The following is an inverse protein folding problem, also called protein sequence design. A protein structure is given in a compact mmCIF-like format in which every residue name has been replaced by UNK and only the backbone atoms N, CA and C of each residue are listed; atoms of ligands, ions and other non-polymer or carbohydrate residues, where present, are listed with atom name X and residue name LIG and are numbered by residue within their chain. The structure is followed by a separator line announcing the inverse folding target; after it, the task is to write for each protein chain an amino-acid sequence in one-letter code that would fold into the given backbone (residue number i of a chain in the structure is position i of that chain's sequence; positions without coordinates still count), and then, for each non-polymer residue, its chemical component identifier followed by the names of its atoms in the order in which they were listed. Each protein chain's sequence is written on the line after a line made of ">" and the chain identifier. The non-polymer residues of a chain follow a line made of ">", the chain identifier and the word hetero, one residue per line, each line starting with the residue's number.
data_IF_683900979945
#
_entry.id   IF_683900979945
#
_cell.length_a   1.000
_cell.length_b   1.000
_cell.length_c   1.000
_cell.angle_alpha   90.00
_cell.angle_beta   90.00
_cell.angle_gamma   90.00
#
_symmetry.space_group_name_H-M   'P 1'
#
loop_
_entity.id
_entity.type
_entity.pdbx_description
1 polymer ?
#
# COMPACT_ATOMS: atom_id res chain seq x y z
N UNK A 1 23.90 8.84 -15.61
CA UNK A 1 22.13 8.19 -15.74
C UNK A 1 21.61 8.62 -16.82
N UNK A 2 21.24 7.28 -18.07
CA UNK A 2 20.65 7.87 -18.69
C UNK A 2 19.18 7.85 -18.90
N UNK A 3 18.50 8.02 -20.03
CA UNK A 3 16.89 8.33 -20.20
C UNK A 3 16.27 7.19 -20.50
N UNK A 4 17.12 5.89 -20.44
CA UNK A 4 16.68 5.11 -20.67
C UNK A 4 16.17 4.22 -19.08
N UNK A 5 17.66 4.68 -18.26
CA UNK A 5 17.86 4.13 -16.97
C UNK A 5 17.15 4.82 -15.76
N UNK A 6 16.48 6.15 -16.41
CA UNK A 6 15.22 7.00 -15.65
C UNK A 6 13.94 6.10 -15.80
N UNK A 7 13.88 5.97 -16.95
CA UNK A 7 12.33 5.35 -17.72
C UNK A 7 12.31 3.86 -16.74
N UNK A 8 13.42 2.90 -16.69
CA UNK A 8 12.85 1.64 -15.99
C UNK A 8 13.15 1.61 -14.95
N UNK A 9 13.93 2.68 -14.01
CA UNK A 9 13.69 3.04 -12.49
C UNK A 9 12.20 3.48 -12.12
N UNK A 10 11.24 4.54 -12.84
CA UNK A 10 10.28 4.61 -12.49
C UNK A 10 9.54 3.84 -12.88
N UNK A 11 9.27 2.85 -13.95
CA UNK A 11 8.89 1.61 -14.50
C UNK A 11 8.59 0.65 -12.62
N UNK A 12 10.09 0.40 -12.27
CA UNK A 12 10.48 -0.61 -11.67
C UNK A 12 9.92 0.08 -10.54
N UNK A 13 10.20 1.37 -9.69
CA UNK A 13 9.37 1.93 -9.12
C UNK A 13 7.77 1.44 -8.74
N UNK A 14 6.91 1.99 -9.95
CA UNK A 14 5.67 1.40 -9.90
C UNK A 14 5.48 0.12 -9.83
N UNK A 15 6.44 -0.93 -10.58
CA UNK A 15 6.15 -1.93 -10.04
C UNK A 15 6.37 -2.45 -8.44
N UNK A 16 7.30 -2.04 -8.09
CA UNK A 16 7.44 -2.03 -6.58
C UNK A 16 6.13 -1.53 -5.81
N UNK A 17 5.19 -0.49 -6.33
CA UNK A 17 4.34 0.18 -4.98
C UNK A 17 3.20 -0.38 -5.58
N UNK A 18 2.82 -1.32 -6.62
CA UNK A 18 1.57 -2.42 -6.88
C UNK A 18 2.14 -3.53 -6.12
N UNK A 19 3.31 -4.15 -6.06
CA UNK A 19 3.64 -5.56 -5.24
C UNK A 19 3.25 -4.92 -3.69
N UNK A 20 3.61 -4.16 -3.40
CA UNK A 20 3.95 -3.58 -2.15
C UNK A 20 2.09 -3.55 -1.58
N UNK A 21 1.44 -2.90 -2.56
CA UNK A 21 -0.06 -2.77 -1.98
C UNK A 21 -0.94 -4.17 -2.17
N UNK A 22 -0.35 -4.90 -3.07
CA UNK A 22 -0.49 -6.53 -3.26
C UNK A 22 -0.84 -7.34 -1.93
N UNK A 23 1.01 -6.87 -1.60
CA UNK A 23 0.97 -7.39 0.00
C UNK A 23 -0.11 -7.50 1.05
N UNK A 24 -0.32 -5.67 0.93
CA UNK A 24 -0.76 -4.79 2.11
C UNK A 24 -2.27 -5.81 2.18
N UNK A 25 -2.92 -6.10 0.89
CA UNK A 25 -4.42 -6.60 0.53
C UNK A 25 -4.53 -7.69 1.23
N UNK A 26 -2.63 -8.82 1.14
CA UNK A 26 -3.15 -10.12 1.07
C UNK A 26 -3.07 -10.60 2.71
N UNK A 27 -1.90 -9.64 3.61
CA UNK A 27 -1.99 -9.62 4.51
C UNK A 27 -3.69 -9.14 5.35
N UNK A 28 -4.19 -8.28 5.16
CA UNK A 28 -5.68 -7.99 5.50
C UNK A 28 -6.52 -8.96 5.13
N UNK A 29 -6.33 -9.67 3.80
CA UNK A 29 -7.32 -11.22 4.29
C UNK A 29 -6.62 -12.15 5.52
N UNK A 30 -5.48 -12.08 5.47
CA UNK A 30 -5.22 -13.30 5.89
C UNK A 30 -5.57 -13.24 7.45
N UNK A 31 -5.07 -12.01 7.79
CA UNK A 31 -6.05 -11.16 9.21
C UNK A 31 -7.54 -11.60 9.34
N UNK A 32 -8.64 -11.45 8.35
CA UNK A 32 -9.55 -11.39 8.19
C UNK A 32 -10.11 -12.93 8.80
N UNK A 33 -9.10 -13.57 8.16
CA UNK A 33 -9.44 -15.62 8.28
C UNK A 33 -9.09 -15.17 9.86
N UNK A 34 -8.01 -14.86 10.01
CA UNK A 34 -7.48 -15.57 11.40
C UNK A 34 -8.05 -14.88 12.03
N UNK A 35 -8.37 -13.65 12.13
CA UNK A 35 -9.43 -13.38 13.50
C UNK A 35 -10.60 -14.19 13.46
N UNK A 36 -11.30 -14.73 12.30
CA UNK A 36 -12.77 -15.18 12.15
C UNK A 36 -12.41 -16.94 12.87
N UNK A 37 -11.31 -17.43 12.84
CA UNK A 37 -11.20 -18.46 12.78
C UNK A 37 -10.20 -18.71 14.25
N UNK A 38 -9.11 -18.14 14.89
CA UNK A 38 -8.19 -18.34 15.94
C UNK A 38 -8.99 -17.20 16.83
N UNK A 39 -8.91 -15.65 16.34
CA UNK A 39 -8.83 -14.71 17.49
C UNK A 39 -10.08 -14.78 17.91
N UNK A 40 -11.38 -15.36 17.45
CA UNK A 40 -12.62 -14.35 18.12
C UNK A 40 -12.77 -15.31 19.33
N UNK A 41 -12.19 -16.58 20.05
CA UNK A 41 -12.45 -17.25 21.16
C UNK A 41 -11.14 -16.86 21.82
N UNK A 42 -10.40 -16.25 20.97
CA UNK A 42 -9.09 -15.79 22.02
C UNK A 42 -8.71 -14.98 23.29
N UNK A 43 -8.17 -15.09 24.19
CA UNK A 43 -8.11 -14.92 25.53
C UNK A 43 -7.43 -12.99 24.95
N UNK A 44 -7.86 -11.78 25.44
CA UNK A 44 -7.73 -10.44 25.00
C UNK A 44 -5.88 -10.18 24.61
N UNK A 45 -5.28 -10.65 25.69
CA UNK A 45 -3.75 -10.54 25.27
C UNK A 45 -3.08 -11.19 24.05
N UNK A 46 -3.58 -12.17 23.64
CA UNK A 46 -3.65 -13.01 21.85
C UNK A 46 -3.62 -11.78 20.89
N UNK A 47 -5.45 -11.45 21.15
CA UNK A 47 -5.83 -10.25 20.24
C UNK A 47 -4.93 -9.20 20.26
N UNK A 48 -4.21 -8.68 21.63
CA UNK A 48 -3.16 -7.92 21.38
C UNK A 48 -2.30 -8.23 20.37
N UNK A 49 -1.71 -8.95 21.01
CA UNK A 49 -0.15 -9.94 20.73
C UNK A 49 -0.27 -9.45 18.76
N UNK A 50 -1.43 -10.20 18.52
CA UNK A 50 -1.71 -10.58 16.86
C UNK A 50 -1.70 -8.63 16.28
N UNK A 51 -2.49 -8.74 17.04
CA UNK A 51 -2.96 -6.98 16.29
C UNK A 51 -1.31 -6.33 15.84
N UNK A 52 -0.74 -6.13 16.96
CA UNK A 52 0.66 -5.44 17.13
C UNK A 52 1.36 -6.06 16.17
N UNK A 53 1.77 -7.31 16.12
CA UNK A 53 2.56 -8.07 15.33
C UNK A 53 1.91 -7.31 13.71
N UNK A 54 0.50 -7.32 13.28
CA UNK A 54 -0.04 -6.74 12.20
C UNK A 54 0.38 -5.49 11.92
N UNK A 55 0.24 -4.86 12.51
CA UNK A 55 0.38 -3.13 12.66
C UNK A 55 2.01 -2.74 12.31
N UNK A 56 3.08 -3.42 13.31
CA UNK A 56 4.20 -3.45 12.75
C UNK A 56 4.43 -3.55 11.19
N UNK A 57 3.91 -4.87 10.75
CA UNK A 57 4.12 -5.57 9.59
C UNK A 57 3.39 -4.35 8.27
N UNK A 58 2.33 -3.53 8.78
CA UNK A 58 1.80 -2.38 8.19
C UNK A 58 2.40 -1.48 7.74
N UNK A 59 3.06 -0.52 9.30
CA UNK A 59 3.71 0.27 9.16
C UNK A 59 5.69 0.24 8.40
N UNK A 60 5.77 -1.18 8.27
CA UNK A 60 6.98 -1.01 7.43
C UNK A 60 6.44 -1.32 6.41
N UNK A 61 5.39 -1.86 5.79
CA UNK A 61 4.84 -1.80 4.49
C UNK A 61 4.53 -0.56 3.78
N UNK A 62 4.34 0.79 4.52
CA UNK A 62 4.04 2.03 4.88
C UNK A 62 4.93 2.64 4.04
N UNK A 63 6.21 2.51 5.21
CA UNK A 63 7.23 2.85 4.88
C UNK A 63 8.13 2.93 3.69
N UNK A 64 7.73 1.51 3.37
CA UNK A 64 8.38 1.26 2.02
C UNK A 64 7.80 1.51 0.69
N UNK A 65 6.21 1.82 0.94
CA UNK A 65 5.75 2.65 -0.45
C UNK A 65 5.88 3.92 0.21
N UNK A 66 6.25 4.67 0.96
CA UNK A 66 6.76 6.31 1.04
C UNK A 66 7.48 6.40 0.24
N UNK A 67 9.07 5.09 0.56
CA UNK A 67 10.43 5.05 -0.10
C UNK A 67 10.25 5.06 -1.56
N UNK A 68 9.83 4.23 -2.02
CA UNK A 68 9.28 4.30 -3.26
C UNK A 68 8.59 5.23 -4.20
N UNK A 69 7.78 5.85 -3.46
CA UNK A 69 7.07 7.03 -4.48
C UNK A 69 7.88 8.14 -4.44
N UNK A 70 8.45 8.47 -3.22
CA UNK A 70 9.51 9.13 -2.83
C UNK A 70 10.84 9.52 -3.92
N UNK A 71 11.20 8.30 -4.03
CA UNK A 71 12.01 7.76 -5.20
C UNK A 71 11.23 8.02 -6.54
N UNK A 72 10.14 7.85 -6.66
CA UNK A 72 9.69 7.62 -8.21
C UNK A 72 9.60 9.20 -8.29
N UNK A 73 9.29 10.14 -7.74
CA UNK A 73 9.05 11.60 -7.57
C UNK A 73 10.55 12.38 -8.03
N UNK A 74 11.31 11.81 -7.35
CA UNK A 74 12.64 12.40 -8.40
C UNK A 74 13.03 11.90 -9.21
N UNK A 75 12.87 10.34 -9.87
CA UNK A 75 13.00 10.13 -11.03
C UNK A 75 12.10 10.89 -12.00
N UNK A 76 10.71 11.30 -11.74
CA UNK A 76 9.65 12.38 -12.70
C UNK A 76 10.77 13.86 -12.50
N UNK A 77 11.31 14.24 -11.67
CA UNK A 77 11.78 15.30 -11.73
C UNK A 77 13.13 15.89 -12.46
N UNK A 78 13.66 14.29 -12.26
CA UNK A 78 15.04 14.39 -13.22
C UNK A 78 14.75 14.06 -14.60
N UNK A 79 13.41 13.04 -14.78
CA UNK A 79 12.90 13.41 -16.53
C UNK A 79 12.96 14.90 -17.09
N UNK A 80 11.99 15.21 -16.25
CA UNK A 80 11.37 16.70 -16.88
C UNK A 80 12.57 17.68 -16.89
N UNK A 81 13.60 17.70 -16.48
CA UNK A 81 14.95 18.11 -16.42
C UNK A 81 15.57 17.89 -17.79
N UNK A 82 15.25 16.92 -18.58
CA UNK A 82 16.14 16.39 -19.68
C UNK A 82 15.88 17.32 -21.00
N UNK A 83 17.25 17.83 -21.50
CA UNK A 83 17.12 18.81 -22.66
C UNK A 83 15.89 18.40 -24.27
N UNK A 84 15.89 16.69 -24.30
CA UNK A 84 15.94 16.27 -24.91
C UNK A 84 14.78 15.00 -25.15
N UNK A 85 13.78 14.83 -24.99
CA UNK A 85 13.34 13.62 -23.39
C UNK A 85 12.57 13.17 -24.69
N UNK A 86 12.51 11.67 -25.13
CA UNK A 86 11.86 10.92 -26.51
C UNK A 86 10.16 11.26 -25.54
N UNK A 87 9.77 10.51 -27.09
CA UNK A 87 7.98 10.44 -26.57
C UNK A 87 7.88 10.06 -25.61
N UNK A 88 8.12 8.96 -25.79
CA UNK A 88 8.03 7.75 -24.57
C UNK A 88 8.31 8.35 -23.08
N UNK A 89 9.27 9.32 -23.07
CA UNK A 89 9.70 9.34 -21.64
C UNK A 89 8.20 10.95 -21.60
N UNK A 90 8.51 11.37 -22.21
CA UNK A 90 7.15 12.57 -22.38
C UNK A 90 5.28 12.20 -22.25
N UNK A 91 5.25 10.93 -22.68
CA UNK A 91 4.20 10.42 -22.02
C UNK A 91 3.95 9.54 -20.80
N UNK A 92 5.09 9.04 -20.76
CA UNK A 92 4.85 8.88 -18.74
C UNK A 92 5.11 10.50 -18.35
N UNK A 93 5.88 10.72 -17.99
CA UNK A 93 5.51 12.15 -17.58
C UNK A 93 4.27 12.48 -17.44
N UNK A 94 3.50 13.13 -18.35
CA UNK A 94 2.57 13.44 -18.67
C UNK A 94 1.19 12.42 -18.16
N UNK A 95 1.85 11.18 -18.15
CA UNK A 95 0.58 9.86 -17.55
C UNK A 95 1.01 10.36 -15.75
N UNK A 96 1.46 10.94 -15.35
CA UNK A 96 1.77 10.94 -14.19
C UNK A 96 1.19 12.21 -13.41
N UNK A 97 0.82 13.62 -14.35
CA UNK A 97 0.29 14.42 -14.01
C UNK A 97 -1.56 14.47 -13.89
N UNK A 98 -1.84 13.19 -14.32
CA UNK A 98 -3.19 13.17 -15.07
C UNK A 98 -4.05 12.97 -13.55
N UNK A 99 -5.50 13.61 -13.61
CA UNK A 99 -6.49 12.75 -12.61
C UNK A 99 -6.45 11.19 -11.82
N UNK A 100 -6.31 10.53 -12.71
CA UNK A 100 -6.29 8.93 -12.65
C UNK A 100 -4.84 8.68 -11.46
N UNK A 101 -3.05 9.21 -11.86
CA UNK A 101 -2.29 8.98 -10.75
C UNK A 101 -3.08 9.71 -9.57
N UNK A 102 -3.51 10.92 -9.37
CA UNK A 102 -4.08 11.58 -8.39
C UNK A 102 -5.03 10.55 -7.66
N UNK A 103 -5.74 9.67 -8.77
CA UNK A 103 -7.00 9.24 -7.59
C UNK A 103 -6.30 7.98 -7.30
N UNK A 104 -5.16 7.62 -8.15
CA UNK A 104 -4.65 5.70 -7.38
C UNK A 104 -3.99 6.51 -6.24
N UNK A 105 -2.96 7.76 -6.06
CA UNK A 105 -2.11 7.85 -4.80
C UNK A 105 -3.32 7.66 -3.51
N UNK A 106 -4.44 8.61 -3.95
CA UNK A 106 -5.83 9.04 -2.95
C UNK A 106 -6.19 7.49 -2.74
N UNK A 107 -6.58 6.56 -3.49
CA UNK A 107 -7.10 5.83 -3.62
C UNK A 107 -5.97 4.69 -2.31
N UNK A 108 -4.59 5.01 -2.70
CA UNK A 108 -3.59 3.66 -2.06
C UNK A 108 -3.67 4.06 -0.52
N UNK A 109 -3.32 5.45 -0.32
CA UNK A 109 -3.36 6.35 1.52
C UNK A 109 -4.36 5.64 2.16
N UNK A 110 -6.14 5.73 1.15
CA UNK A 110 -7.22 5.65 1.71
C UNK A 110 -7.01 4.32 1.92
N UNK A 111 -7.03 3.28 0.92
CA UNK A 111 -7.27 2.04 1.02
C UNK A 111 -6.67 1.81 2.61
N UNK A 112 -5.42 1.76 2.51
CA UNK A 112 -3.98 1.58 3.48
C UNK A 112 -5.13 2.03 5.22
N UNK A 113 -5.17 2.66 5.12
CA UNK A 113 -5.73 3.30 6.53
C UNK A 113 -7.31 2.39 7.18
N UNK A 114 -8.11 2.71 5.87
CA UNK A 114 -9.63 2.07 5.62
C UNK A 114 -9.05 0.97 6.39
N UNK A 115 -8.30 -0.18 5.48
CA UNK A 115 -7.94 -1.43 6.12
C UNK A 115 -7.38 -1.88 7.29
N UNK A 116 -6.30 -1.09 8.06
CA UNK A 116 -5.83 -1.30 9.07
C UNK A 116 -7.10 -1.04 10.25
N UNK A 117 -7.91 0.09 10.10
CA UNK A 117 -8.86 0.47 11.03
C UNK A 117 -10.14 -0.60 10.84
N UNK A 118 -10.36 -1.31 9.77
CA UNK A 118 -11.41 -2.45 9.48
C UNK A 118 -10.63 -3.59 10.49
N UNK A 119 -9.10 -4.11 10.06
CA UNK A 119 -8.84 -5.31 10.91
C UNK A 119 -8.82 -4.69 12.57
N UNK A 120 -8.73 -3.47 13.18
CA UNK A 120 -9.14 -2.87 14.17
C UNK A 120 -10.12 -3.42 15.07
N UNK A 121 -10.90 -2.71 14.15
CA UNK A 121 -12.53 -3.09 14.52
C UNK A 121 -12.68 -4.70 14.51
N UNK A 122 -12.22 -5.31 13.67
CA UNK A 122 -12.46 -6.83 13.42
C UNK A 122 -12.14 -7.43 14.53
N UNK A 123 -10.66 -7.47 14.84
CA UNK A 123 -10.18 -7.89 16.07
C UNK A 123 -10.75 -7.34 17.85
N UNK A 124 -10.86 -6.60 17.80
CA UNK A 124 -11.79 -5.64 19.25
C UNK A 124 -13.39 -5.97 19.43
N UNK A 125 -14.30 -5.38 18.29
CA UNK A 125 -15.16 -4.51 18.45
C UNK A 125 -16.65 -5.78 17.58
N UNK A 126 -15.85 -6.72 16.85
CA UNK A 126 -16.72 -7.89 16.18
C UNK A 126 -16.80 -8.96 16.89
N UNK A 127 -17.97 -8.88 17.70
CA UNK A 127 -18.41 -10.07 18.62
C UNK A 127 -19.83 -10.83 17.87
N UNK A 128 -19.71 -12.18 17.19
CA UNK A 128 -20.52 -12.57 17.10
C UNK A 128 -21.76 -12.88 17.76
N UNK A 129 -21.93 -12.23 18.96
CA UNK A 129 -23.05 -12.68 19.91
C UNK A 129 -24.30 -12.13 18.93
N UNK A 130 -24.35 -12.16 18.17
CA UNK A 130 -26.06 -12.27 17.03
C UNK A 130 -26.79 -13.20 16.58
N UNK A 131 -26.07 -14.15 16.63
CA UNK A 131 -27.02 -15.59 15.82
C UNK A 131 -26.93 -16.52 16.64
N UNK A 132 -27.49 -16.00 18.30
CA UNK A 132 -27.55 -17.28 18.97
C UNK A 132 -29.73 -16.97 19.57
N UNK A 133 -30.27 -16.95 18.90
CA UNK A 133 -32.08 -16.70 19.09
C UNK A 133 -32.38 -17.83 18.77
#
# INVERSE_FOLDING_TARGET
>A
MTELDLLNLARSATENEISLFAQVITINFAMVVGIYYFLHGARTAMKIFAFAVYLIGMLLFLGQMLMETSLKAEVLIAMRALPHPSAVTQDYVGLSGTWLAHATSLLFNGAFWLLCIGIGYLTFFWDKGGAET
#
